data_IF_286445499605
#
_entry.id   IF_286445499605
#
_cell.length_a   1.000
_cell.length_b   1.000
_cell.length_c   1.000
_cell.angle_alpha   90.00
_cell.angle_beta   90.00
_cell.angle_gamma   90.00
#
_symmetry.space_group_name_H-M   'P 1'
#
loop_
_entity.id
_entity.type
_entity.pdbx_description
1 polymer ?
#
# COMPACT_ATOMS: atom_id res chain seq x y z
N UNK A 1 -11.99 11.69 -6.54
CA UNK A 1 -11.37 10.43 -6.08
C UNK A 1 -12.58 9.31 -5.50
N UNK A 2 -12.37 7.86 -6.31
CA UNK A 2 -13.88 7.20 -6.32
C UNK A 2 -13.02 6.26 -5.35
N UNK A 3 -13.99 6.49 -4.55
CA UNK A 3 -13.90 5.05 -3.12
C UNK A 3 -13.83 3.62 -3.59
N UNK A 4 -12.75 2.96 -3.31
CA UNK A 4 -12.87 1.42 -4.24
C UNK A 4 -13.46 0.31 -2.97
N UNK A 5 -14.86 0.05 -3.08
CA UNK A 5 -15.52 -0.71 -1.68
C UNK A 5 -14.59 -2.40 -1.60
N UNK A 6 -14.69 -2.81 -0.90
CA UNK A 6 -13.72 -4.00 -0.25
C UNK A 6 -14.23 -4.94 -1.48
N UNK A 7 -15.46 -5.30 -1.46
CA UNK A 7 -16.24 -6.00 -2.86
C UNK A 7 -15.41 -6.12 -4.13
N UNK A 8 -14.76 -4.73 -4.30
CA UNK A 8 -14.43 -4.73 -5.68
C UNK A 8 -13.17 -4.60 -5.69
N UNK A 9 -12.65 -4.55 -4.84
CA UNK A 9 -10.88 -5.36 -4.28
C UNK A 9 -10.76 -6.44 -3.88
N UNK A 10 -11.49 -7.19 -3.58
CA UNK A 10 -11.54 -8.77 -3.82
C UNK A 10 -12.02 -9.32 -5.32
N UNK A 11 -12.85 -8.81 -6.12
CA UNK A 11 -13.11 -9.03 -7.39
C UNK A 11 -11.74 -8.68 -8.58
N UNK A 12 -11.22 -7.60 -8.06
CA UNK A 12 -9.54 -7.59 -8.63
C UNK A 12 -8.49 -8.36 -8.71
N UNK A 13 -8.77 -9.30 -7.82
CA UNK A 13 -7.53 -10.60 -7.23
C UNK A 13 -8.65 -11.66 -7.70
N UNK A 14 -10.02 -11.79 -7.90
CA UNK A 14 -10.73 -13.63 -8.65
C UNK A 14 -10.92 -13.09 -10.09
N UNK A 15 -10.86 -11.74 -10.61
CA UNK A 15 -10.92 -11.47 -11.70
C UNK A 15 -9.68 -11.75 -12.75
N UNK A 16 -9.61 -11.10 -14.17
CA UNK A 16 -8.44 -11.66 -15.11
C UNK A 16 -7.19 -10.50 -14.90
N UNK A 17 -7.21 -9.85 -14.01
CA UNK A 17 -6.48 -8.86 -13.53
C UNK A 17 -5.03 -9.07 -12.64
N UNK A 18 -5.34 -9.97 -12.23
CA UNK A 18 -4.32 -10.58 -11.54
C UNK A 18 -3.79 -12.23 -11.28
N UNK A 19 -2.84 -12.95 -11.97
CA UNK A 19 -2.86 -14.28 -11.36
C UNK A 19 -3.56 -15.01 -10.08
N UNK A 20 -4.04 -16.31 -10.72
CA UNK A 20 -4.62 -17.29 -9.54
C UNK A 20 -3.49 -17.38 -8.39
N UNK A 21 -1.82 -17.65 -8.83
CA UNK A 21 -0.97 -17.63 -8.04
C UNK A 21 -0.67 -16.51 -7.32
N UNK A 22 -0.97 -15.47 -7.15
CA UNK A 22 -1.01 -14.30 -6.04
C UNK A 22 -2.06 -14.28 -4.89
N UNK A 23 -3.39 -14.52 -5.79
CA UNK A 23 -4.51 -14.68 -4.83
C UNK A 23 -4.18 -15.23 -3.33
N UNK A 24 -3.36 -16.71 -3.17
CA UNK A 24 -2.98 -17.00 -1.36
C UNK A 24 -2.27 -16.21 -1.43
N UNK A 25 -1.53 -14.68 -1.07
CA UNK A 25 -0.05 -14.72 -0.77
C UNK A 25 -1.02 -13.38 0.05
N UNK A 26 -2.12 -13.19 -0.15
CA UNK A 26 -3.12 -11.78 0.55
C UNK A 26 -3.79 -12.49 1.67
N UNK A 27 -3.29 -12.23 2.79
CA UNK A 27 -4.34 -12.41 3.83
C UNK A 27 -5.78 -11.68 4.41
N UNK A 28 -5.73 -10.54 3.70
CA UNK A 28 -6.77 -9.53 3.76
C UNK A 28 -6.63 -8.68 3.16
N UNK A 29 -7.62 -8.54 1.93
CA UNK A 29 -8.02 -7.06 1.08
C UNK A 29 -9.08 -6.27 1.43
N UNK A 30 -8.54 -4.73 1.66
CA UNK A 30 -9.17 -3.82 2.02
C UNK A 30 -9.45 -2.71 0.88
N UNK A 31 -10.67 -2.64 1.00
CA UNK A 31 -11.43 -0.97 -0.21
C UNK A 31 -11.50 -0.10 1.29
N UNK A 32 -11.58 0.80 0.41
CA UNK A 32 -12.40 2.19 1.23
C UNK A 32 -14.32 1.63 1.17
N UNK A 33 -14.68 1.46 1.97
CA UNK A 33 -15.71 0.71 2.45
C UNK A 33 -16.92 2.14 3.14
N UNK A 34 -18.34 2.19 2.95
CA UNK A 34 -19.11 3.45 3.24
C UNK A 34 -18.92 3.57 5.05
N UNK A 35 -18.29 4.76 5.07
CA UNK A 35 -18.07 5.67 6.08
C UNK A 35 -16.42 6.04 6.77
N UNK A 36 -15.80 5.42 5.14
CA UNK A 36 -14.12 5.73 5.45
C UNK A 36 -13.58 7.01 4.18
N UNK A 37 -13.02 7.31 4.75
CA UNK A 37 -12.43 8.30 3.68
C UNK A 37 -11.72 7.90 3.13
N UNK A 38 -11.57 8.25 1.71
CA UNK A 38 -10.58 7.90 1.17
C UNK A 38 -9.23 8.85 1.35
N UNK A 39 -7.98 7.99 0.95
CA UNK A 39 -6.77 8.71 0.88
C UNK A 39 -7.20 10.13 -0.04
N UNK A 40 -6.04 11.10 0.49
CA UNK A 40 -5.10 10.48 1.54
C UNK A 40 -5.42 10.38 2.95
N UNK A 41 -6.59 9.87 3.11
CA UNK A 41 -7.10 9.80 4.45
C UNK A 41 -6.33 8.26 4.89
N UNK A 42 -6.07 8.39 6.18
CA UNK A 42 -5.56 6.90 6.36
C UNK A 42 -6.32 5.73 6.74
N UNK A 43 -7.79 5.80 6.61
CA UNK A 43 -8.66 4.82 6.98
C UNK A 43 -8.44 3.36 6.42
N UNK A 44 -8.17 3.63 5.02
CA UNK A 44 -8.11 2.27 4.52
C UNK A 44 -6.67 1.43 5.38
N UNK A 45 -6.01 1.88 5.40
CA UNK A 45 -4.41 1.57 6.26
C UNK A 45 -4.52 0.90 7.40
N UNK A 46 -5.36 1.79 8.11
CA UNK A 46 -5.40 1.68 9.58
C UNK A 46 -6.45 0.52 9.79
N UNK A 47 -7.26 0.20 8.82
CA UNK A 47 -8.70 -0.89 8.88
C UNK A 47 -8.04 -2.25 8.58
N UNK A 48 -7.37 -2.06 7.99
CA UNK A 48 -6.77 -3.36 6.58
C UNK A 48 -5.26 -3.66 8.03
N UNK A 49 -4.36 -3.00 8.93
CA UNK A 49 -4.16 -3.23 9.76
C UNK A 49 -4.77 -3.37 11.24
N UNK A 50 -5.98 -3.46 11.36
CA UNK A 50 -6.69 -3.78 12.53
C UNK A 50 -7.23 -5.12 12.16
N UNK A 51 -7.86 -5.04 10.97
CA UNK A 51 -8.28 -6.81 10.35
C UNK A 51 -7.68 -7.36 10.54
N UNK A 52 -5.80 -7.30 10.18
CA UNK A 52 -4.72 -8.35 10.53
C UNK A 52 -4.10 -8.58 11.77
N UNK A 53 -4.86 -7.72 12.86
CA UNK A 53 -4.08 -7.40 14.37
C UNK A 53 -2.22 -7.23 14.15
N UNK A 54 -1.99 -6.77 13.12
CA UNK A 54 -0.56 -5.98 13.30
C UNK A 54 -0.43 -4.17 13.48
N UNK A 55 0.59 -4.16 13.94
CA UNK A 55 1.30 -2.80 14.52
C UNK A 55 1.59 -1.92 12.60
N UNK A 56 0.84 -1.03 12.94
CA UNK A 56 0.84 0.09 11.13
C UNK A 56 2.42 0.34 11.57
N UNK A 57 2.84 0.96 13.03
CA UNK A 57 4.17 1.64 12.88
C UNK A 57 5.09 0.36 12.67
N UNK A 58 4.84 -0.91 12.31
CA UNK A 58 5.92 -1.76 12.32
C UNK A 58 5.18 -2.60 10.78
N UNK A 59 4.82 -1.64 9.97
CA UNK A 59 3.96 -1.63 8.26
C UNK A 59 4.96 -1.22 7.38
N UNK A 60 5.46 -1.81 6.12
CA UNK A 60 5.73 -1.06 5.14
C UNK A 60 4.28 -0.60 3.97
N UNK A 61 4.26 0.44 3.58
CA UNK A 61 3.06 1.12 2.69
C UNK A 61 3.67 0.54 1.55
N UNK A 62 3.30 0.26 0.01
CA UNK A 62 3.52 -0.05 -1.52
C UNK A 62 2.39 0.58 -2.16
N UNK A 63 2.34 1.99 -2.70
CA UNK A 63 1.62 2.60 -3.48
C UNK A 63 1.90 3.22 -5.06
N UNK A 64 1.28 3.82 -5.71
CA UNK A 64 2.10 4.22 -7.12
C UNK A 64 1.53 5.91 -7.24
N UNK A 65 1.17 6.95 -5.96
CA UNK A 65 0.56 8.02 -5.93
C UNK A 65 0.95 8.80 -5.03
N UNK A 66 1.06 9.99 -4.97
CA UNK A 66 0.99 11.26 -3.84
C UNK A 66 0.39 10.59 -2.64
N UNK A 67 -1.20 10.60 -3.12
CA UNK A 67 -2.35 10.15 -2.43
C UNK A 67 -1.71 8.88 -1.20
N UNK A 68 -1.11 8.20 -1.80
CA UNK A 68 -0.58 6.56 -1.44
C UNK A 68 -0.11 6.83 -0.37
N UNK A 69 1.34 7.88 -0.77
CA UNK A 69 2.25 8.24 0.31
C UNK A 69 1.81 8.72 1.61
N UNK A 70 0.92 9.96 1.75
CA UNK A 70 0.37 10.79 2.02
C UNK A 70 -0.73 9.72 2.72
N UNK A 71 -1.23 9.15 2.50
CA UNK A 71 -1.96 7.91 3.39
C UNK A 71 -1.10 7.22 4.43
N UNK A 72 -0.62 6.69 3.80
CA UNK A 72 0.76 5.85 4.95
C UNK A 72 1.31 6.39 5.75
N UNK A 73 1.75 7.87 5.44
CA UNK A 73 2.31 8.86 6.67
C UNK A 73 1.68 8.92 7.67
N UNK A 74 0.16 9.26 7.60
CA UNK A 74 -0.92 9.69 7.80
C UNK A 74 -1.05 8.18 8.61
N UNK A 75 -0.87 7.24 8.40
CA UNK A 75 -1.42 5.94 8.93
C UNK A 75 -0.42 5.68 10.16
N UNK A 76 1.03 6.71 9.78
CA UNK A 76 2.17 5.85 10.77
C UNK A 76 2.53 5.09 10.43
N UNK A 77 2.90 4.81 9.28
CA UNK A 77 3.35 3.36 8.05
C UNK A 77 5.32 3.91 8.55
N UNK A 78 5.72 2.67 9.03
CA UNK A 78 7.40 3.22 9.37
C UNK A 78 8.38 3.04 7.72
N UNK A 79 7.72 2.96 6.71
CA UNK A 79 8.15 3.06 5.59
C UNK A 79 6.67 3.03 4.56
N UNK A 80 7.00 4.48 3.27
CA UNK A 80 5.99 3.75 2.52
C UNK A 80 7.61 4.09 1.15
N UNK A 81 6.82 2.93 0.23
CA UNK A 81 7.13 2.98 -1.21
C UNK A 81 6.83 2.93 -2.00
N UNK A 82 7.19 3.59 -3.25
CA UNK A 82 6.32 3.94 -4.43
C UNK A 82 7.13 3.49 -6.13
N UNK A 83 6.49 2.80 -6.62
CA UNK A 83 6.70 2.20 -7.96
C UNK A 83 6.73 3.44 -8.94
N UNK A 84 7.66 2.91 -9.69
CA UNK A 84 7.57 3.75 -11.21
C UNK A 84 6.65 3.24 -11.86
N UNK A 85 5.41 3.57 -11.99
CA UNK A 85 4.17 3.32 -13.29
C UNK A 85 4.24 3.96 -14.74
N UNK A 86 5.26 5.25 -15.07
CA UNK A 86 5.77 5.33 -16.47
C UNK A 86 6.53 6.37 -16.27
N UNK A 87 7.56 6.56 -17.02
CA UNK A 87 8.77 7.61 -17.42
C UNK A 87 8.26 8.90 -17.11
N UNK A 88 7.41 9.57 -16.41
CA UNK A 88 7.10 11.03 -16.25
C UNK A 88 7.72 10.96 -14.69
N UNK A 89 8.63 12.24 -14.73
CA UNK A 89 9.51 13.06 -13.61
C UNK A 89 8.27 12.67 -12.62
N UNK A 90 7.67 12.28 -11.86
CA UNK A 90 6.96 13.00 -10.66
C UNK A 90 8.15 12.22 -9.60
N UNK A 91 9.12 12.61 -9.59
CA UNK A 91 10.02 11.63 -8.77
C UNK A 91 9.68 11.61 -6.96
N UNK A 92 8.87 12.51 -7.35
CA UNK A 92 8.41 13.05 -5.10
C UNK A 92 7.14 12.82 -5.02
N UNK A 93 6.58 11.55 -4.91
CA UNK A 93 5.62 11.30 -4.30
C UNK A 93 5.37 11.49 -3.36
N UNK A 94 6.17 12.33 -2.10
CA UNK A 94 6.48 12.15 -0.98
C UNK A 94 6.34 11.01 -0.47
N UNK A 95 7.24 9.69 -1.31
CA UNK A 95 7.27 8.52 -0.55
C UNK A 95 8.76 8.15 0.54
N UNK A 96 8.99 7.73 0.62
CA UNK A 96 10.39 7.14 1.61
C UNK A 96 11.38 6.86 0.38
N UNK A 97 10.80 5.85 -0.13
CA UNK A 97 11.90 5.41 -1.59
C UNK A 97 10.99 4.69 -2.97
N UNK A 98 11.48 5.49 -3.57
CA UNK A 98 10.97 4.82 -5.40
C UNK A 98 12.12 4.07 -5.89
N UNK A 99 10.91 2.46 -5.69
CA UNK A 99 11.31 1.52 -6.07
C UNK A 99 10.69 1.14 -7.91
N UNK A 100 12.02 0.61 -8.67
CA UNK A 100 11.87 -0.05 -10.02
C UNK A 100 12.08 -1.69 -10.20
N UNK A 101 11.90 -2.45 -8.71
CA UNK A 101 11.72 -3.79 -8.86
C UNK A 101 11.60 -4.35 -7.34
N UNK A 102 10.60 -5.12 -7.38
CA UNK A 102 9.95 -5.80 -6.28
C UNK A 102 11.13 -6.17 -5.28
N UNK A 103 12.81 -6.54 -6.14
CA UNK A 103 13.58 -6.93 -4.96
C UNK A 103 14.21 -6.40 -4.16
N UNK A 104 14.13 -4.48 -4.48
CA UNK A 104 14.27 -3.28 -3.59
C UNK A 104 13.72 -3.46 -2.70
N UNK A 105 12.70 -4.05 -2.44
CA UNK A 105 11.57 -3.55 -0.74
C UNK A 105 12.58 -4.63 -0.06
N UNK A 106 13.03 -6.04 -0.30
CA UNK A 106 13.78 -6.88 0.83
C UNK A 106 14.87 -5.79 0.77
N UNK A 107 15.92 -5.42 0.12
CA UNK A 107 16.79 -4.08 0.81
C UNK A 107 16.47 -2.99 1.27
N UNK A 108 15.46 -2.45 1.39
CA UNK A 108 14.90 -1.29 2.04
C UNK A 108 14.15 -1.62 3.39
N UNK A 109 13.73 -2.84 3.52
CA UNK A 109 13.80 -3.22 4.58
C UNK A 109 14.92 -3.74 5.51
N UNK A 110 15.86 -4.15 4.97
CA UNK A 110 17.11 -4.88 5.40
C UNK A 110 17.77 -3.68 5.62
N UNK A 111 18.29 -2.45 5.02
CA UNK A 111 19.21 -1.12 5.55
C UNK A 111 18.25 -0.82 6.09
N UNK A 112 16.75 0.08 6.07
CA UNK A 112 16.22 1.09 6.84
C UNK A 112 15.36 0.51 8.35
N UNK A 113 15.08 -0.57 8.06
CA UNK A 113 13.98 -1.14 9.23
C UNK A 113 14.64 -1.89 10.09
N UNK A 114 15.39 -2.92 9.77
CA UNK A 114 16.15 -4.32 10.43
C UNK A 114 17.26 -4.01 11.45
N UNK A 115 18.03 -2.80 10.96
CA UNK A 115 19.38 -2.38 11.03
C UNK A 115 19.24 -1.45 12.27
N UNK A 116 17.85 -0.80 12.47
CA UNK A 116 18.32 0.06 13.43
C UNK A 116 17.04 -0.21 14.95
#
# INVERSE_FOLDING_TARGET
ATAKPTSNAESDLTGLRISEELRPLFHHVQGTDAGMSSKPSPDVILKCAAVLGVDVTRTVYIGDTKRDAAAAKAAGCVGCLTIRRDSTNDDDLGADALISSFDQIETYIFEHILIK
#
